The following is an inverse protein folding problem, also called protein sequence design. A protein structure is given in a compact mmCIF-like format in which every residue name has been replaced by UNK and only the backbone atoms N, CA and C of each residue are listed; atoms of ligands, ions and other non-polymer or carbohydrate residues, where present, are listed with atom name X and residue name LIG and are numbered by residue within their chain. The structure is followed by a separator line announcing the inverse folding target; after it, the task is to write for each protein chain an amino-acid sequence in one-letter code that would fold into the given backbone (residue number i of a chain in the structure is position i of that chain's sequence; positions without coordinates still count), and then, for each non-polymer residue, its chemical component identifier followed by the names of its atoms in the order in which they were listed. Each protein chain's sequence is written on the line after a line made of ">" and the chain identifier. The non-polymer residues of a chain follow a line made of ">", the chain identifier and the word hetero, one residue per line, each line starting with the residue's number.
data_IF_736913370751
#
_entry.id   IF_736913370751
#
_cell.length_a   1.000
_cell.length_b   1.000
_cell.length_c   1.000
_cell.angle_alpha   90.00
_cell.angle_beta   90.00
_cell.angle_gamma   90.00
#
_symmetry.space_group_name_H-M   'P 1'
#
loop_
_entity.id
_entity.type
_entity.pdbx_description
1 polymer ?
#
# COMPACT_ATOMS: atom_id res chain seq x y z
N UNK A 1 13.61 17.55 14.01
CA UNK A 1 13.71 15.78 13.01
C UNK A 1 12.10 15.24 13.31
N UNK A 2 11.58 15.19 12.15
CA UNK A 2 10.82 14.70 12.18
C UNK A 2 10.88 12.87 12.45
N UNK A 3 10.11 12.33 13.31
CA UNK A 3 9.66 11.09 13.73
C UNK A 3 9.69 10.23 13.49
N UNK A 4 10.60 9.00 12.99
CA UNK A 4 10.38 8.13 12.20
C UNK A 4 9.21 6.66 12.84
N UNK A 5 8.20 6.68 12.21
CA UNK A 5 7.74 5.46 12.60
C UNK A 5 7.15 4.11 12.13
N UNK A 6 7.87 4.42 11.27
CA UNK A 6 8.16 2.51 10.83
C UNK A 6 10.03 2.56 10.07
N UNK A 7 10.60 1.34 10.42
CA UNK A 7 11.72 1.95 9.56
C UNK A 7 11.68 -0.02 9.09
N UNK A 8 12.48 0.28 7.87
CA UNK A 8 12.80 -1.30 7.45
C UNK A 8 14.32 -1.37 7.10
N UNK A 9 15.15 -2.00 7.55
CA UNK A 9 16.68 -2.35 7.76
C UNK A 9 16.85 -3.99 7.01
N UNK A 10 17.66 -3.49 5.84
CA UNK A 10 18.23 -5.22 4.88
C UNK A 10 17.24 -6.25 4.68
N UNK A 11 15.78 -5.83 5.00
CA UNK A 11 14.67 -6.71 4.16
C UNK A 11 15.74 -7.75 3.64
N UNK A 12 15.30 -8.66 3.85
CA UNK A 12 15.45 -9.90 2.76
C UNK A 12 13.81 -10.79 2.89
N UNK A 13 13.21 -11.18 1.83
CA UNK A 13 12.01 -12.46 2.04
C UNK A 13 12.38 -12.83 0.67
N UNK A 14 11.98 -15.10 1.26
CA UNK A 14 11.78 -15.40 -0.12
C UNK A 14 10.77 -16.06 -0.27
N UNK A 15 10.42 -17.08 -0.93
CA UNK A 15 9.13 -17.96 -1.31
C UNK A 15 10.35 -19.10 -1.82
N UNK A 16 9.76 -20.41 -0.97
CA UNK A 16 10.61 -21.66 -1.51
C UNK A 16 9.20 -22.35 -2.27
N UNK A 17 9.90 -22.76 -3.61
CA UNK A 17 8.64 -23.16 -4.36
C UNK A 17 9.47 -24.37 -4.91
N UNK A 18 8.49 -25.52 -5.50
CA UNK A 18 9.22 -26.41 -6.22
C UNK A 18 10.82 -26.46 -7.17
N UNK A 19 10.57 -25.20 -7.57
CA UNK A 19 12.18 -25.31 -8.62
C UNK A 19 12.92 -24.47 -7.45
N UNK A 20 12.66 -23.75 -6.51
CA UNK A 20 13.78 -23.71 -6.11
C UNK A 20 13.05 -22.04 -4.87
N UNK A 21 14.23 -21.12 -4.21
CA UNK A 21 13.84 -20.12 -3.92
C UNK A 21 13.60 -19.28 -4.90
N UNK A 22 12.62 -18.31 -4.72
CA UNK A 22 12.32 -17.19 -5.00
C UNK A 22 12.86 -15.68 -4.39
N UNK A 23 13.99 -14.88 -4.57
CA UNK A 23 14.06 -13.81 -3.32
C UNK A 23 13.12 -12.89 -4.01
N UNK A 24 12.59 -12.93 -3.46
CA UNK A 24 11.38 -11.81 -3.83
C UNK A 24 11.57 -10.36 -3.25
N UNK A 25 12.62 -10.42 -2.25
CA UNK A 25 13.06 -8.86 -1.86
C UNK A 25 14.87 -9.15 -1.35
N UNK A 26 15.55 -8.62 -1.55
CA UNK A 26 16.90 -8.60 -1.49
C UNK A 26 17.85 -6.92 -1.11
N UNK A 27 17.97 -7.23 0.50
CA UNK A 27 18.40 -6.32 1.28
C UNK A 27 18.05 -5.07 0.78
N UNK A 28 16.73 -4.87 1.00
CA UNK A 28 15.79 -3.48 1.14
C UNK A 28 15.62 -2.64 2.62
N UNK A 29 16.27 -1.64 2.30
CA UNK A 29 16.18 -0.14 2.88
C UNK A 29 15.42 0.65 2.94
N UNK A 30 14.40 0.78 3.94
CA UNK A 30 13.17 2.73 3.92
C UNK A 30 12.87 2.99 5.36
N UNK A 31 12.43 4.39 5.24
CA UNK A 31 11.75 4.30 6.98
C UNK A 31 10.36 5.37 6.12
N UNK A 32 9.36 5.44 6.88
CA UNK A 32 8.53 6.42 7.18
C UNK A 32 8.22 7.41 8.38
N UNK A 33 8.08 8.49 8.28
CA UNK A 33 7.85 9.63 8.91
C UNK A 33 6.64 9.79 9.39
N UNK A 34 6.03 9.66 10.39
CA UNK A 34 5.00 10.30 11.07
C UNK A 34 4.31 11.33 10.05
N UNK A 35 3.01 10.87 9.67
CA UNK A 35 1.79 11.79 8.60
C UNK A 35 2.76 11.76 7.16
N UNK A 36 3.61 11.24 7.16
CA UNK A 36 4.46 11.24 5.89
C UNK A 36 3.80 10.07 4.51
N UNK A 37 3.80 10.50 3.58
CA UNK A 37 3.26 9.34 2.76
C UNK A 37 4.37 9.26 1.72
N UNK A 38 5.31 7.81 1.54
CA UNK A 38 6.36 7.36 0.81
C UNK A 38 5.87 6.08 -0.20
N UNK A 39 5.74 6.74 -1.26
CA UNK A 39 5.60 6.17 -2.75
C UNK A 39 6.31 4.78 -2.80
N UNK A 40 6.16 3.51 -2.69
CA UNK A 40 6.84 2.75 -3.73
C UNK A 40 6.62 2.37 -4.63
N UNK A 41 7.27 2.73 -5.98
CA UNK A 41 7.24 2.40 -7.73
C UNK A 41 7.97 1.11 -8.25
N UNK A 42 7.72 0.63 -8.88
CA UNK A 42 8.12 0.01 -9.94
C UNK A 42 7.20 -1.00 -10.95
N UNK A 43 7.95 -1.71 -11.74
CA UNK A 43 7.28 -2.57 -12.28
C UNK A 43 6.60 -3.69 -11.63
N UNK A 44 5.37 -4.51 -12.29
CA UNK A 44 5.00 -5.67 -11.70
C UNK A 44 6.28 -7.00 -11.25
N UNK A 45 6.34 -7.54 -10.22
CA UNK A 45 7.14 -8.46 -9.41
C UNK A 45 8.58 -7.83 -9.17
N UNK A 46 8.73 -6.52 -9.22
CA UNK A 46 9.65 -5.78 -8.53
C UNK A 46 9.85 -6.17 -7.01
N UNK A 47 8.94 -6.74 -6.59
CA UNK A 47 8.74 -6.91 -4.79
C UNK A 47 7.90 -5.92 -4.01
N UNK A 48 7.27 -4.99 -4.00
CA UNK A 48 6.44 -3.89 -3.73
C UNK A 48 5.63 -4.36 -2.73
N UNK A 49 4.71 -5.07 -3.36
CA UNK A 49 3.43 -5.94 -2.33
C UNK A 49 3.94 -6.73 -0.95
N UNK A 50 5.28 -7.52 -1.58
CA UNK A 50 5.93 -8.39 -1.45
C UNK A 50 6.88 -7.64 0.12
N UNK A 51 7.44 -6.59 -0.13
CA UNK A 51 8.41 -5.84 0.85
C UNK A 51 6.86 -4.95 2.01
N UNK A 52 5.52 -4.69 1.62
CA UNK A 52 5.11 -4.14 2.20
C UNK A 52 4.00 -5.39 3.47
N UNK A 53 3.68 -6.25 2.36
CA UNK A 53 3.53 -7.84 3.01
C UNK A 53 4.58 -8.16 4.39
N UNK A 54 5.40 -7.89 4.33
CA UNK A 54 6.19 -8.60 4.98
C UNK A 54 6.05 -7.67 6.46
N UNK A 55 5.80 -6.07 6.18
CA UNK A 55 5.79 -5.81 7.43
C UNK A 55 4.87 -5.90 8.65
N UNK A 56 3.75 -6.56 8.01
CA UNK A 56 2.53 -7.44 8.61
C UNK A 56 2.61 -8.50 8.90
N UNK A 57 4.12 -9.47 7.71
CA UNK A 57 3.87 -11.38 7.82
C UNK A 57 2.75 -11.60 7.12
N UNK A 58 2.04 -10.66 6.18
CA UNK A 58 0.69 -11.41 5.58
C UNK A 58 1.09 -11.76 4.07
N UNK A 59 1.86 -13.06 4.52
CA UNK A 59 2.23 -13.92 3.24
C UNK A 59 1.53 -14.60 2.92
N UNK A 60 0.72 -14.84 1.64
CA UNK A 60 0.01 -16.06 1.37
C UNK A 60 0.76 -17.27 0.97
N UNK A 61 -0.17 -18.05 1.88
CA UNK A 61 0.41 -19.75 2.28
C UNK A 61 1.54 -19.94 3.26
N UNK A 62 2.32 -21.09 3.24
CA UNK A 62 3.39 -21.35 4.33
C UNK A 62 4.91 -20.82 3.87
N UNK A 63 5.17 -20.38 2.45
CA UNK A 63 5.95 -20.57 1.68
C UNK A 63 6.89 -19.53 2.16
N UNK A 64 6.40 -18.01 2.16
CA UNK A 64 6.78 -17.02 2.77
C UNK A 64 7.85 -16.29 3.74
N UNK A 65 8.93 -16.44 3.75
CA UNK A 65 9.50 -16.43 4.67
C UNK A 65 10.95 -15.14 4.70
N UNK A 66 10.66 -14.27 5.98
CA UNK A 66 11.57 -12.78 6.39
C UNK A 66 13.08 -14.02 6.48
N UNK A 67 14.12 -13.88 5.98
CA UNK A 67 15.36 -14.63 5.92
C UNK A 67 15.91 -14.00 6.89
N UNK A 68 16.38 -12.38 6.32
CA UNK A 68 16.92 -11.10 7.36
C UNK A 68 16.37 -10.24 7.21
N UNK A 69 17.08 -9.39 7.91
CA UNK A 69 16.30 -7.55 8.41
C UNK A 69 15.62 -7.43 9.80
N UNK A 70 15.86 -6.51 9.80
CA UNK A 70 14.56 -5.42 10.96
C UNK A 70 13.76 -5.05 10.50
N UNK A 71 12.38 -5.29 11.45
CA UNK A 71 10.98 -3.93 10.75
C UNK A 71 10.72 -3.36 12.37
N UNK A 72 11.31 -2.17 11.95
CA UNK A 72 11.08 -1.69 13.68
C UNK A 72 10.01 -0.58 13.25
N UNK A 73 9.04 -0.85 14.16
CA UNK A 73 7.53 0.26 14.31
C UNK A 73 7.73 0.57 16.04
N UNK A 74 7.92 1.89 15.76
CA UNK A 74 7.91 2.45 17.00
C UNK A 74 8.87 1.87 17.43
N UNK A 75 9.91 1.53 17.51
CA UNK A 75 11.89 1.10 17.96
C UNK A 75 11.17 -0.37 17.93
N UNK A 76 10.22 -0.81 18.19
CA UNK A 76 9.73 -2.71 18.04
C UNK A 76 9.72 -2.95 17.24
N UNK A 77 10.98 -4.60 16.91
CA UNK A 77 10.52 -5.05 16.01
C UNK A 77 10.04 -5.96 15.47
N UNK A 78 8.66 -5.74 14.45
CA UNK A 78 7.97 -7.00 13.79
C UNK A 78 8.42 -8.19 13.63
N UNK A 79 9.67 -8.04 12.83
CA UNK A 79 9.81 -9.35 12.08
C UNK A 79 9.98 -10.38 13.09
N UNK A 80 10.08 -9.91 14.38
CA UNK A 80 10.77 -11.01 16.02
C UNK A 80 9.41 -11.10 16.71
N UNK A 81 8.42 -10.38 16.47
CA UNK A 81 7.15 -10.72 17.00
C UNK A 81 6.05 -11.89 16.47
N UNK A 82 5.95 -12.39 17.52
CA UNK A 82 4.83 -13.92 17.71
C UNK A 82 3.32 -13.65 17.02
N UNK A 83 3.04 -14.44 16.46
CA UNK A 83 1.64 -14.37 15.73
C UNK A 83 0.64 -13.39 16.61
N UNK A 84 0.45 -13.65 17.59
CA UNK A 84 -0.59 -13.47 18.89
C UNK A 84 -0.52 -11.63 18.97
N UNK A 85 1.17 -11.48 18.87
CA UNK A 85 1.38 -10.15 19.09
C UNK A 85 0.86 -8.92 17.63
N UNK A 86 1.23 -9.73 16.83
CA UNK A 86 0.69 -9.25 15.62
C UNK A 86 -0.41 -8.95 14.95
N UNK A 87 -1.25 -10.02 15.61
CA UNK A 87 -3.18 -9.79 15.77
C UNK A 87 -3.46 -8.67 16.21
N UNK A 88 -2.86 -8.19 17.21
CA UNK A 88 -3.16 -7.09 17.83
C UNK A 88 -2.97 -5.38 17.41
N UNK A 89 -1.87 -5.48 16.71
CA UNK A 89 -1.36 -4.33 15.74
C UNK A 89 -2.23 -4.19 14.51
N UNK A 90 -2.42 -5.72 13.86
CA UNK A 90 -3.03 -5.50 12.05
C UNK A 90 -4.74 -4.89 12.24
N UNK A 91 -5.01 -4.18 11.81
CA UNK A 91 -6.03 -3.53 11.25
C UNK A 91 -6.31 -2.04 12.85
N UNK A 92 -5.47 -2.27 13.99
CA UNK A 92 -5.64 -1.07 14.77
C UNK A 92 -4.22 -0.07 14.59
N UNK A 93 -2.95 -0.61 14.37
CA UNK A 93 -2.06 0.40 14.37
C UNK A 93 -1.43 0.29 13.36
N UNK A 94 -1.60 -0.70 12.54
CA UNK A 94 -0.92 -0.66 10.96
C UNK A 94 -2.16 -1.46 10.57
N UNK A 95 -2.40 -0.79 9.44
CA UNK A 95 -3.74 -1.36 8.08
C UNK A 95 -3.56 -1.25 6.79
N UNK A 96 -4.07 -2.52 6.23
CA UNK A 96 -3.61 -2.14 4.63
C UNK A 96 -5.50 -2.04 3.87
N UNK A 97 -5.36 -1.87 2.95
CA UNK A 97 -5.99 -1.66 1.66
C UNK A 97 -5.02 -2.51 0.93
N UNK A 98 -5.94 -3.88 0.18
CA UNK A 98 -5.35 -4.49 -0.75
C UNK A 98 -5.56 -4.26 -2.41
N UNK A 99 -4.91 -5.13 -2.94
CA UNK A 99 -5.23 -4.14 -4.59
C UNK A 99 -6.40 -4.60 -5.33
N UNK A 100 -6.94 -5.31 -4.53
CA UNK A 100 -8.31 -5.48 -5.69
C UNK A 100 -9.52 -5.58 -4.22
N UNK A 101 -10.41 -4.13 -4.49
CA UNK A 101 -11.71 -3.92 -3.70
C UNK A 101 -12.66 -4.80 -3.75
N UNK A 102 -12.80 -5.78 -4.87
CA UNK A 102 -13.66 -6.63 -5.30
C UNK A 102 -13.65 -7.96 -4.10
N UNK A 103 -12.45 -8.56 -3.58
CA UNK A 103 -12.36 -9.50 -3.23
C UNK A 103 -11.97 -9.20 -1.69
N UNK A 104 -11.48 -8.05 -1.10
CA UNK A 104 -11.58 -7.14 0.26
C UNK A 104 -12.63 -7.44 0.70
N UNK A 105 -13.58 -7.23 0.56
CA UNK A 105 -14.95 -7.31 1.00
C UNK A 105 -15.90 -8.24 1.13
N UNK A 106 -15.92 -9.12 1.97
CA UNK A 106 -16.99 -9.90 2.68
C UNK A 106 -18.31 -9.93 1.35
N UNK A 107 -18.38 -10.48 0.95
CA UNK A 107 -20.11 -10.51 -0.32
C UNK A 107 -21.16 -11.18 0.36
N UNK A 108 -21.19 -11.76 1.30
CA UNK A 108 -22.12 -12.55 2.15
C UNK A 108 -22.39 -11.80 3.24
N UNK A 109 -21.67 -10.32 3.75
CA UNK A 109 -21.49 -9.57 4.94
C UNK A 109 -22.29 -8.17 4.82
N UNK A 110 -22.80 -7.52 5.33
CA UNK A 110 -23.67 -6.60 5.51
C UNK A 110 -22.13 -5.19 5.48
N UNK A 111 -22.02 -4.23 4.74
CA UNK A 111 -21.09 -3.33 4.51
C UNK A 111 -21.00 -2.85 5.94
N UNK A 112 -21.97 -2.27 6.34
CA UNK A 112 -21.58 -1.50 8.35
C UNK A 112 -21.59 -2.69 9.16
N UNK A 113 -21.69 -4.27 9.18
CA UNK A 113 -20.80 -4.99 10.08
C UNK A 113 -19.17 -4.96 9.65
N UNK A 114 -19.01 -4.95 8.64
CA UNK A 114 -17.29 -5.09 8.28
C UNK A 114 -16.97 -4.03 8.70
N UNK A 115 -17.04 -2.67 8.87
CA UNK A 115 -16.85 -1.38 9.22
C UNK A 115 -16.69 -0.92 10.74
N UNK A 116 -17.42 -2.43 11.28
CA UNK A 116 -17.59 -2.17 12.76
C UNK A 116 -16.60 -2.97 13.52
N UNK A 117 -16.65 -4.12 12.39
CA UNK A 117 -15.60 -4.89 12.96
C UNK A 117 -14.43 -4.66 13.56
N UNK A 118 -13.44 -4.00 12.97
CA UNK A 118 -11.86 -3.36 13.41
C UNK A 118 -12.30 -2.48 15.29
N UNK A 119 -13.70 -2.28 15.25
CA UNK A 119 -13.64 -1.38 16.39
C UNK A 119 -14.26 -1.90 17.39
N UNK A 120 -15.10 -3.17 17.27
CA UNK A 120 -15.20 -3.83 17.96
C UNK A 120 -14.34 -4.76 18.70
N UNK A 121 -13.65 -5.23 17.57
CA UNK A 121 -12.34 -6.13 17.76
C UNK A 121 -11.07 -5.61 18.84
N UNK A 122 -10.87 -4.12 18.44
CA UNK A 122 -9.58 -3.27 18.56
C UNK A 122 -9.83 -2.10 19.10
N UNK A 123 -10.88 -1.24 19.38
CA UNK A 123 -11.03 -0.54 20.53
C UNK A 123 -12.29 -1.13 21.68
N UNK A 124 -12.75 -2.24 21.30
CA UNK A 124 -13.53 -2.70 22.42
C UNK A 124 -15.03 -1.78 22.69
N UNK A 125 -15.46 -1.43 21.25
CA UNK A 125 -16.75 -0.74 21.35
C UNK A 125 -17.87 -1.62 21.05
N UNK A 126 -19.13 -1.00 22.57
CA UNK A 126 -20.46 -2.08 22.05
C UNK A 126 -20.96 -1.74 20.77
N UNK A 127 -21.91 -2.56 20.05
CA UNK A 127 -22.37 -1.97 18.99
C UNK A 127 -23.04 -1.56 18.85
N UNK A 128 -23.64 -0.74 19.86
CA UNK A 128 -24.36 1.01 19.46
C UNK A 128 -23.00 1.90 18.78
N UNK A 129 -21.89 1.91 19.82
CA UNK A 129 -20.56 2.73 19.71
C UNK A 129 -19.82 2.47 18.29
N UNK A 130 -19.91 1.25 17.96
CA UNK A 130 -19.60 1.09 17.07
C UNK A 130 -20.42 1.35 15.56
N UNK A 131 -21.75 1.00 15.67
CA UNK A 131 -22.21 1.71 14.90
C UNK A 131 -22.28 3.04 14.48
N UNK A 132 -22.32 3.55 15.34
CA UNK A 132 -22.56 5.02 15.68
C UNK A 132 -21.15 5.80 14.88
N UNK A 133 -19.92 5.09 15.21
CA UNK A 133 -18.78 5.40 14.62
C UNK A 133 -18.61 4.75 13.24
N UNK A 134 -18.79 3.62 12.80
CA UNK A 134 -18.98 3.44 11.64
C UNK A 134 -19.54 4.36 10.46
N UNK A 135 -21.08 4.80 10.76
CA UNK A 135 -21.85 5.74 10.04
C UNK A 135 -21.11 6.94 9.78
N UNK A 136 -20.21 7.52 10.92
CA UNK A 136 -19.38 8.65 10.52
C UNK A 136 -18.46 8.81 9.94
N UNK A 137 -17.97 7.17 9.50
CA UNK A 137 -16.32 6.99 8.95
C UNK A 137 -17.17 6.66 7.61
N UNK A 138 -18.05 6.08 7.41
CA UNK A 138 -18.65 5.91 5.90
C UNK A 138 -19.38 7.13 5.39
N UNK A 139 -19.76 8.36 6.59
CA UNK A 139 -20.07 9.58 5.84
C UNK A 139 -18.54 10.45 5.47
N UNK A 140 -17.68 9.94 6.22
CA UNK A 140 -16.15 10.92 5.98
C UNK A 140 -15.91 10.49 4.61
N UNK A 141 -15.89 9.24 4.40
CA UNK A 141 -15.75 8.89 2.97
C UNK A 141 -16.53 8.98 1.71
N UNK A 142 -17.55 9.98 2.36
CA UNK A 142 -18.69 10.24 1.00
C UNK A 142 -19.08 9.26 0.26
N UNK A 143 -19.93 8.04 1.03
CA UNK A 143 -20.66 7.18 1.15
C UNK A 143 -21.98 7.77 0.95
N UNK A 144 -22.78 7.91 -0.30
CA UNK A 144 -24.35 8.95 -0.40
C UNK A 144 -25.18 7.40 0.67
N UNK A 145 -26.08 8.57 1.27
CA UNK A 145 -26.83 7.74 2.33
C UNK A 145 -26.47 6.59 2.74
N UNK A 146 -25.13 6.85 3.79
CA UNK A 146 -24.39 5.55 4.61
C UNK A 146 -25.46 5.18 5.24
N UNK A 147 -26.15 5.75 5.80
CA UNK A 147 -27.42 5.46 6.60
C UNK A 147 -28.30 4.31 6.62
N UNK A 148 -29.08 4.33 5.38
CA UNK A 148 -29.95 4.28 4.48
C UNK A 148 -29.58 2.65 4.39
N UNK A 149 -28.36 2.74 3.60
CA UNK A 149 -27.41 1.69 2.65
C UNK A 149 -26.18 0.84 4.04
N UNK A 150 -26.66 0.94 5.12
CA UNK A 150 -25.69 0.39 6.44
C UNK A 150 -26.03 -1.26 6.55
N UNK A 151 -27.25 -1.85 6.07
CA UNK A 151 -27.41 -3.09 5.80
C UNK A 151 -27.43 -3.92 4.70
N UNK A 152 -26.95 -2.86 3.63
CA UNK A 152 -26.87 -3.13 2.05
C UNK A 152 -25.41 -4.09 2.11
N UNK A 153 -25.10 -5.01 0.69
CA UNK A 153 -24.29 -5.61 0.89
C UNK A 153 -23.19 -5.58 -0.06
N UNK A 154 -22.21 -6.00 -0.11
CA UNK A 154 -20.51 -5.35 -1.30
C UNK A 154 -21.28 -5.01 -2.77
N UNK A 155 -22.18 -6.06 -3.20
CA UNK A 155 -22.44 -6.18 -4.58
C UNK A 155 -23.64 -5.19 -4.77
N UNK A 156 -24.41 -4.17 -4.00
CA UNK A 156 -25.45 -3.50 -4.26
C UNK A 156 -24.14 -1.96 -4.49
N UNK A 157 -23.18 -2.19 -4.86
CA UNK A 157 -22.31 -0.81 -4.92
C UNK A 157 -21.17 -0.96 -5.54
N UNK A 158 -20.94 0.48 -6.35
CA UNK A 158 -20.24 0.34 -7.45
C UNK A 158 -18.63 0.46 -6.95
N UNK A 159 -18.04 0.20 -7.90
CA UNK A 159 -16.78 0.14 -8.06
C UNK A 159 -15.59 0.98 -6.46
N UNK A 160 -15.94 2.14 -7.50
CA UNK A 160 -15.75 3.41 -6.50
C UNK A 160 -16.06 3.69 -5.28
N UNK A 161 -17.45 3.00 -5.05
CA UNK A 161 -18.27 3.12 -3.81
C UNK A 161 -17.56 1.82 -2.86
N UNK A 162 -16.82 0.44 -3.18
CA UNK A 162 -16.70 -0.20 -2.20
C UNK A 162 -15.37 -0.06 -2.32
N UNK A 163 -14.58 0.59 -3.12
CA UNK A 163 -13.22 0.91 -2.88
C UNK A 163 -13.45 2.42 -1.14
N UNK A 164 -14.09 2.90 -1.26
CA UNK A 164 -14.47 4.07 0.04
C UNK A 164 -14.64 3.33 0.72
N UNK A 165 -15.53 1.52 1.10
CA UNK A 165 -16.22 1.03 2.13
C UNK A 165 -14.78 0.14 2.37
N UNK A 166 -13.99 -0.09 1.60
CA UNK A 166 -12.49 -0.59 2.23
C UNK A 166 -11.63 0.44 2.89
N UNK A 167 -11.70 1.51 2.27
CA UNK A 167 -11.12 2.77 3.11
C UNK A 167 -11.27 3.34 4.45
N UNK A 168 -13.01 3.23 4.78
CA UNK A 168 -13.31 3.46 5.61
C UNK A 168 -13.57 2.10 6.65
N UNK A 169 -12.94 0.74 6.22
CA UNK A 169 -13.07 -0.30 6.94
C UNK A 169 -11.35 -0.08 7.41
N UNK A 170 -10.65 0.18 6.49
CA UNK A 170 -9.21 0.48 6.67
C UNK A 170 -8.81 1.40 7.80
N UNK A 171 -9.57 2.64 7.74
CA UNK A 171 -9.41 3.83 8.40
C UNK A 171 -10.01 3.78 10.04
N UNK A 172 -10.86 2.80 10.30
CA UNK A 172 -11.70 2.56 11.36
C UNK A 172 -11.11 3.01 12.69
N UNK A 173 -10.03 2.42 12.46
CA UNK A 173 -9.47 2.19 13.92
C UNK A 173 -8.35 3.32 14.05
N UNK A 174 -8.60 4.55 13.16
CA UNK A 174 -7.22 5.60 13.04
C UNK A 174 -5.98 4.59 13.30
N UNK A 175 -5.49 4.25 11.84
CA UNK A 175 -4.44 3.56 12.43
C UNK A 175 -3.22 4.93 12.29
N UNK A 176 -1.87 4.35 12.61
CA UNK A 176 -0.55 5.08 12.51
C UNK A 176 -0.39 5.15 11.54
N UNK A 177 -0.20 3.69 10.85
CA UNK A 177 0.45 3.81 9.40
C UNK A 177 -0.58 3.02 8.67
N UNK A 178 -0.95 3.34 7.53
CA UNK A 178 -1.76 2.63 6.12
C UNK A 178 -0.81 2.23 5.36
N UNK A 179 -0.58 0.96 5.04
CA UNK A 179 -0.22 0.51 3.83
C UNK A 179 -1.51 0.49 2.70
N UNK A 180 -1.37 1.02 1.37
CA UNK A 180 -2.28 1.09 0.58
C UNK A 180 -1.77 0.30 -1.21
N UNK A 181 -1.56 -0.90 -1.10
CA UNK A 181 -1.42 -1.90 -2.44
C UNK A 181 -2.37 -1.25 -3.46
N UNK A 182 -1.67 -0.61 -4.63
CA UNK A 182 -2.56 0.00 -5.67
C UNK A 182 -3.92 -0.07 -5.90
N UNK A 183 -4.20 0.83 -4.66
CA UNK A 183 -5.80 1.38 -4.10
C UNK A 183 -6.90 1.54 -5.29
N UNK A 184 -5.80 2.23 -6.40
CA UNK A 184 -6.96 2.68 -7.17
C UNK A 184 -6.82 1.79 -8.79
N UNK A 185 -6.44 1.21 -8.67
CA UNK A 185 -5.95 0.39 -10.41
C UNK A 185 -6.80 -0.58 -10.86
N UNK A 186 -7.93 -0.94 -10.02
CA UNK A 186 -9.33 -1.05 -10.76
C UNK A 186 -10.25 0.06 -10.84
N UNK A 187 -10.44 1.08 -11.02
CA UNK A 187 -10.75 2.44 -10.95
C UNK A 187 -10.36 2.91 -12.62
N UNK A 188 -11.44 3.84 -12.83
CA UNK A 188 -11.65 4.84 -13.98
C UNK A 188 -10.82 6.27 -13.32
N UNK A 189 -10.59 7.17 -14.33
CA UNK A 189 -9.54 8.35 -14.05
C UNK A 189 -10.02 9.51 -13.05
N UNK A 190 -11.56 9.51 -13.05
CA UNK A 190 -12.35 10.37 -12.94
C UNK A 190 -12.55 10.17 -10.88
N UNK A 191 -13.17 8.38 -10.81
CA UNK A 191 -12.69 8.03 -9.39
C UNK A 191 -11.20 7.81 -8.75
N UNK A 192 -9.94 7.52 -9.66
CA UNK A 192 -9.19 7.27 -9.15
C UNK A 192 -8.36 8.72 -8.33
N UNK A 193 -8.59 10.06 -9.33
CA UNK A 193 -8.65 11.53 -8.53
C UNK A 193 -9.09 11.52 -7.64
N UNK A 194 -10.55 11.30 -7.22
CA UNK A 194 -11.26 11.75 -6.09
C UNK A 194 -11.25 10.63 -4.70
N UNK A 195 -10.73 8.98 -4.90
CA UNK A 195 -10.38 8.23 -3.52
C UNK A 195 -8.48 9.28 -3.51
N UNK A 196 -8.07 9.33 -4.22
CA UNK A 196 -6.61 10.40 -4.13
C UNK A 196 -6.79 10.96 -3.19
N UNK A 197 -7.62 12.18 -3.70
CA UNK A 197 -7.89 13.48 -2.81
C UNK A 197 -8.56 12.90 -1.33
N UNK A 198 -9.76 12.13 -1.55
CA UNK A 198 -10.62 11.74 -0.06
C UNK A 198 -8.56 11.27 0.71
N UNK A 199 -7.85 10.25 0.73
CA UNK A 199 -6.84 9.83 0.93
C UNK A 199 -5.94 10.99 1.89
N UNK A 200 -5.48 12.39 1.06
CA UNK A 200 -4.79 13.13 1.25
C UNK A 200 -5.88 13.44 2.33
N UNK A 201 -7.12 13.98 2.43
CA UNK A 201 -8.14 14.76 3.55
C UNK A 201 -7.71 13.62 4.73
N UNK A 202 -7.94 12.72 4.79
CA UNK A 202 -7.88 11.56 5.64
C UNK A 202 -6.49 11.52 6.26
N UNK A 203 -5.21 11.61 5.50
CA UNK A 203 -4.28 11.64 6.31
C UNK A 203 -4.19 12.67 7.16
N UNK A 204 -4.22 13.64 6.59
CA UNK A 204 -4.20 14.99 7.44
C UNK A 204 -5.24 14.91 8.74
N UNK A 205 -6.34 14.12 8.78
CA UNK A 205 -7.17 14.74 9.62
C UNK A 205 -7.18 13.61 10.53
N UNK A 206 -6.76 12.42 10.76
CA UNK A 206 -5.68 11.16 11.47
C UNK A 206 -4.57 11.08 12.03
N UNK A 207 -4.19 12.20 11.10
CA UNK A 207 -2.45 12.13 11.54
C UNK A 207 -1.37 10.64 11.34
N UNK A 208 -2.16 10.02 10.03
CA UNK A 208 -1.67 8.70 9.91
C UNK A 208 -0.22 8.85 8.87
N UNK A 209 0.48 8.10 8.76
CA UNK A 209 1.46 8.14 7.93
C UNK A 209 0.77 6.67 6.49
N UNK A 210 1.14 6.94 5.66
CA UNK A 210 0.73 6.30 4.56
C UNK A 210 2.22 5.74 3.33
N UNK A 211 1.89 4.22 3.22
CA UNK A 211 2.80 3.77 2.44
C UNK A 211 2.18 3.66 1.21
N UNK A 212 2.45 3.94 0.10
CA UNK A 212 1.40 3.99 -1.39
C UNK A 212 2.09 3.16 -2.07
N UNK A 213 1.50 2.02 -2.33
CA UNK A 213 1.89 1.31 -3.88
C UNK A 213 1.44 1.68 -5.23
N UNK A 214 1.96 1.89 -6.09
CA UNK A 214 1.58 1.75 -7.40
C UNK A 214 2.71 1.64 -8.54
N UNK A 215 1.97 1.63 -9.83
CA UNK A 215 3.00 1.13 -10.67
C UNK A 215 2.71 3.13 -12.09
N UNK A 216 1.72 3.48 -11.31
CA UNK A 216 1.02 5.02 -12.24
C UNK A 216 2.10 5.89 -11.36
N UNK A 217 3.29 6.81 -11.95
CA UNK A 217 3.95 7.75 -11.49
C UNK A 217 2.97 8.91 -11.65
N UNK A 218 1.77 9.28 -12.09
CA UNK A 218 1.31 10.23 -12.01
C UNK A 218 0.22 10.19 -11.14
N UNK A 219 -0.33 9.43 -10.50
CA UNK A 219 -0.44 8.96 -9.27
C UNK A 219 0.44 9.53 -8.02
N UNK A 220 1.54 9.03 -8.11
CA UNK A 220 2.68 9.61 -7.35
C UNK A 220 3.14 11.15 -7.04
N UNK A 221 3.40 11.81 -8.35
CA UNK A 221 3.27 13.32 -8.49
C UNK A 221 2.59 14.17 -7.64
N UNK A 222 1.10 13.42 -7.65
CA UNK A 222 0.40 13.83 -6.69
C UNK A 222 0.02 13.78 -5.14
N UNK A 223 0.63 12.48 -5.04
CA UNK A 223 0.10 12.33 -3.43
C UNK A 223 0.94 11.86 -2.45
N UNK A 224 2.26 11.75 -3.16
CA UNK A 224 3.90 11.47 -2.41
C UNK A 224 4.42 12.63 -1.80
N UNK A 225 5.60 12.58 -0.52
CA UNK A 225 6.42 13.35 -0.27
C UNK A 225 7.78 13.07 -0.50
N UNK A 226 7.79 11.57 -0.82
CA UNK A 226 9.04 10.80 -0.75
C UNK A 226 8.32 9.43 -1.88
N UNK A 227 9.67 9.02 -2.64
CA UNK A 227 9.33 8.43 -3.39
C UNK A 227 10.76 7.31 -3.23
N UNK A 228 10.33 5.56 -3.56
CA UNK A 228 11.37 4.70 -3.22
C UNK A 228 11.02 3.71 -4.68
N UNK A 229 12.13 3.92 -5.48
CA UNK A 229 12.06 3.05 -6.83
C UNK A 229 12.73 1.60 -6.43
N UNK A 230 11.80 0.51 -6.79
CA UNK A 230 12.09 -0.82 -6.46
C UNK A 230 12.05 -1.56 -8.01
N UNK A 231 13.05 -2.38 -8.29
CA UNK A 231 13.35 -2.92 -9.30
C UNK A 231 14.21 -3.85 -8.80
N UNK A 232 13.82 -5.91 -9.07
CA UNK A 232 14.45 -6.86 -9.55
C UNK A 232 14.31 -6.88 -7.78
N UNK A 233 13.70 -7.09 -6.94
CA UNK A 233 13.76 -6.98 -5.05
C UNK A 233 14.23 -5.89 -4.57
N UNK A 234 15.13 -4.95 -5.18
CA UNK A 234 16.21 -4.04 -4.40
C UNK A 234 15.18 -2.58 -4.76
N UNK A 235 15.51 -1.76 -3.79
CA UNK A 235 15.51 -0.58 -3.58
C UNK A 235 16.70 0.31 -4.28
N UNK A 236 16.38 0.81 -5.71
CA UNK A 236 17.23 1.43 -6.50
C UNK A 236 17.42 2.55 -6.15
N UNK A 237 16.61 3.40 -6.05
CA UNK A 237 16.43 5.35 -5.79
C UNK A 237 15.70 5.58 -4.80
N UNK A 238 15.63 6.38 -3.81
CA UNK A 238 14.72 7.01 -3.00
C UNK A 238 15.07 8.38 -2.84
N UNK A 239 14.22 9.46 -2.71
CA UNK A 239 14.17 10.60 -2.80
C UNK A 239 13.00 11.67 -2.65
N UNK A 240 12.95 12.96 -2.15
CA UNK A 240 12.27 13.39 -2.59
C UNK A 240 11.06 13.36 -3.66
N UNK A 241 10.04 13.68 -3.97
CA UNK A 241 9.14 13.47 -5.26
C UNK A 241 10.14 14.97 -6.42
N UNK A 242 10.41 15.79 -5.83
CA UNK A 242 10.89 16.60 -6.77
C UNK A 242 12.49 16.17 -7.33
N UNK A 243 13.21 15.73 -6.97
CA UNK A 243 14.17 14.43 -6.79
C UNK A 243 14.19 13.51 -7.90
N UNK A 244 13.22 12.52 -7.29
CA UNK A 244 12.73 11.97 -8.49
C UNK A 244 12.34 12.18 -9.91
N UNK A 245 11.74 12.89 -9.71
CA UNK A 245 11.02 13.26 -11.19
C UNK A 245 11.57 14.37 -11.64
N UNK A 246 12.25 15.49 -11.43
CA UNK A 246 13.45 16.12 -12.20
C UNK A 246 14.99 16.22 -12.01
N UNK A 247 15.43 15.08 -11.16
CA UNK A 247 16.76 14.98 -11.11
C UNK A 247 16.89 13.28 -11.29
N UNK A 248 16.51 12.52 -11.72
CA UNK A 248 16.79 11.36 -11.32
C UNK A 248 18.19 10.72 -11.28
N UNK A 249 18.41 9.22 -10.65
CA UNK A 249 19.95 9.16 -10.30
C UNK A 249 20.37 7.87 -11.42
N UNK A 250 19.13 6.92 -11.17
CA UNK A 250 19.09 5.70 -11.24
C UNK A 250 19.16 5.45 -12.76
N UNK A 251 19.50 4.53 -13.48
CA UNK A 251 19.02 4.39 -14.78
C UNK A 251 17.86 3.67 -15.28
N UNK A 252 17.63 2.69 -14.18
CA UNK A 252 15.70 2.61 -14.06
C UNK A 252 14.83 3.51 -13.93
N UNK A 253 15.20 4.59 -12.76
CA UNK A 253 14.43 5.39 -12.42
C UNK A 253 14.23 6.53 -13.73
N UNK A 254 15.23 6.42 -14.77
CA UNK A 254 15.25 7.83 -16.11
C UNK A 254 14.15 7.40 -16.79
N UNK A 255 14.91 5.72 -17.24
CA UNK A 255 14.25 5.02 -17.79
C UNK A 255 12.47 4.46 -17.81
N UNK A 256 11.77 4.45 -16.69
CA UNK A 256 10.93 4.35 -15.77
C UNK A 256 9.90 5.61 -16.33
N UNK A 257 10.53 7.02 -16.25
CA UNK A 257 10.00 8.13 -15.98
C UNK A 257 10.24 8.52 -17.74
N UNK A 258 10.75 8.08 -18.85
CA UNK A 258 11.03 8.44 -20.04
C UNK A 258 9.74 7.82 -20.68
N UNK A 259 9.35 6.52 -19.96
CA UNK A 259 8.08 5.77 -20.57
C UNK A 259 7.08 6.04 -20.51
N UNK A 260 6.90 7.18 -19.23
CA UNK A 260 5.30 7.88 -19.25
C UNK A 260 4.92 8.77 -20.37
N UNK A 261 3.80 8.09 -21.17
CA UNK A 261 3.45 9.27 -22.16
C UNK A 261 3.28 10.84 -21.32
N UNK A 262 3.47 11.92 -22.35
CA UNK A 262 3.37 13.20 -22.17
C UNK A 262 2.16 13.84 -22.97
N UNK A 263 1.53 14.93 -22.31
CA UNK A 263 0.13 15.35 -22.92
C UNK A 263 0.99 15.95 -24.30
N UNK A 264 1.89 16.59 -24.41
CA UNK A 264 2.53 16.58 -25.72
C UNK A 264 3.22 15.57 -26.65
N UNK A 265 2.95 14.28 -26.01
CA UNK A 265 3.48 12.69 -26.78
C UNK A 265 2.34 12.76 -28.73
N UNK A 266 2.86 12.78 -29.34
CA UNK A 266 1.84 12.49 -30.67
C UNK A 266 1.98 11.15 -30.74
N UNK A 267 1.46 10.68 -31.89
CA UNK A 267 1.42 8.99 -32.10
C UNK A 267 2.44 8.62 -32.95
N UNK A 268 3.36 10.04 -33.47
CA UNK A 268 4.57 9.95 -34.39
C UNK A 268 5.77 9.52 -33.38
N UNK A 269 5.65 9.89 -32.01
CA UNK A 269 7.16 9.84 -30.77
C UNK A 269 6.75 8.34 -30.27
N UNK A 270 7.98 7.29 -30.80
CA UNK A 270 8.05 6.36 -30.13
C UNK A 270 7.85 6.35 -28.67
N UNK A 271 7.08 5.72 -27.50
CA UNK A 271 7.65 5.63 -26.24
C UNK A 271 8.99 4.73 -26.12
N UNK A 272 10.20 5.08 -25.18
CA UNK A 272 11.31 4.71 -24.99
C UNK A 272 10.99 3.57 -23.90
N UNK A 273 10.67 2.29 -24.41
CA UNK A 273 10.46 1.37 -23.79
C UNK A 273 12.05 0.94 -23.21
N UNK A 274 12.25 0.92 -21.73
CA UNK A 274 13.11 0.23 -20.61
C UNK A 274 13.48 -1.02 -21.91
N UNK A 275 14.81 -1.46 -22.16
CA UNK A 275 15.19 -2.23 -22.57
C UNK A 275 15.65 -3.84 -21.58
N UNK A 276 15.50 -4.91 -22.34
CA UNK A 276 15.45 -6.10 -21.66
C UNK A 276 14.14 -6.62 -20.79
N UNK A 277 14.35 -7.40 -19.88
CA UNK A 277 13.35 -8.09 -19.20
C UNK A 277 13.69 -8.15 -17.72
N UNK A 278 12.88 -8.00 -16.97
CA UNK A 278 13.07 -7.93 -15.39
C UNK A 278 14.26 -9.67 -15.06
N UNK A 279 14.86 -9.43 -14.15
CA UNK A 279 16.01 -10.14 -13.91
C UNK A 279 14.56 -11.50 -12.74
N UNK A 280 15.28 -12.97 -13.54
CA UNK A 280 14.56 -13.93 -12.93
C UNK A 280 14.91 -14.00 -11.06
N UNK A 281 14.29 -13.81 -10.21
CA UNK A 281 14.33 -13.95 -9.04
C UNK A 281 14.84 -15.15 -8.13
N UNK A 282 14.61 -16.37 -9.00
CA UNK A 282 14.90 -18.14 -8.69
C UNK A 282 16.47 -17.69 -8.98
N UNK A 283 17.36 -17.26 -9.91
CA UNK A 283 18.28 -17.03 -9.99
C UNK A 283 18.76 -15.31 -10.15
N UNK A 284 18.61 -14.48 -8.95
CA UNK A 284 18.65 -13.26 -9.55
C UNK A 284 20.64 -12.80 -9.33
N UNK A 285 20.56 -11.88 -10.36
CA UNK A 285 22.19 -11.09 -10.91
C UNK A 285 23.02 -10.96 -9.52
N UNK A 286 23.88 -11.53 -9.83
CA UNK A 286 25.31 -10.91 -8.57
C UNK A 286 25.41 -9.28 -9.57
N UNK A 287 24.98 -8.36 -8.42
CA UNK A 287 25.38 -7.01 -8.52
C UNK A 287 23.60 -6.42 -8.85
N UNK A 288 24.10 -4.99 -9.33
CA UNK A 288 22.80 -4.55 -9.85
C UNK A 288 22.40 -5.25 -11.52
N UNK A 289 21.17 -5.29 -11.77
CA UNK A 289 20.54 -5.90 -12.15
C UNK A 289 19.93 -5.00 -13.48
#
# INVERSE_FOLDING_TARGET
>A
MTERILEVNDLHVSFDITAGEVQAVRGVDFYLNKGETLAIVGESGSGKSVTTKAITKLFQGDTGRIKKGEILFLGEDLAKKPENELIKLRGKDISMIFQDPMTSLNPTMQIGKQVMEPLIKHKNYSKAQAKKRALEILNLVGLPNAEKRFKAYPHQFSGGQRQRIVIATALACEPKVLIADEPTTALDVTMQAQILDLMKELQKKIDTAIIFITHDLGVVANIADRVAVMYGGQMVETGDVNEIFYDPKHPYTWGLLSSMPDLSTTNDTPLLAIPGAPPDLLHPPKGDA
#
